data_IF_238023636051
#
_entry.id   IF_238023636051
#
_cell.length_a   1.000
_cell.length_b   1.000
_cell.length_c   1.000
_cell.angle_alpha   90.00
_cell.angle_beta   90.00
_cell.angle_gamma   90.00
#
_symmetry.space_group_name_H-M   'P 1'
#
loop_
_entity.id
_entity.type
_entity.pdbx_description
1 polymer ?
#
# COMPACT_ATOMS: atom_id res chain seq x y z
N UNK A 1 -40.36 47.43 -9.17
CA UNK A 1 -39.65 48.64 -8.74
C UNK A 1 -37.91 48.90 -8.86
N UNK A 2 -37.49 48.53 -10.03
CA UNK A 2 -36.02 48.94 -10.79
C UNK A 2 -35.75 49.55 -10.18
N UNK A 3 -34.94 49.74 -9.33
CA UNK A 3 -33.73 50.96 -8.98
C UNK A 3 -32.18 50.39 -9.53
N UNK A 4 -32.14 51.48 -10.89
CA UNK A 4 -30.63 51.53 -11.29
C UNK A 4 -29.64 52.20 -11.06
N UNK A 5 -28.27 51.71 -10.82
CA UNK A 5 -26.96 52.47 -10.05
C UNK A 5 -26.35 53.33 -11.29
N UNK A 6 -25.95 54.33 -11.24
CA UNK A 6 -25.02 54.64 -12.51
C UNK A 6 -23.33 54.34 -12.08
N UNK A 7 -22.84 54.71 -13.67
CA UNK A 7 -21.79 54.23 -14.07
C UNK A 7 -20.58 55.52 -13.73
N UNK A 8 -19.82 55.47 -13.20
CA UNK A 8 -18.78 56.57 -12.83
C UNK A 8 -17.29 56.08 -13.41
N UNK A 9 -17.00 57.27 -14.00
CA UNK A 9 -15.97 57.16 -15.26
C UNK A 9 -14.00 57.11 -15.01
N UNK A 10 -13.74 56.48 -15.25
CA UNK A 10 -11.51 55.57 -15.00
C UNK A 10 -11.45 57.20 -15.77
N UNK A 11 -10.07 57.67 -14.98
CA UNK A 11 -9.07 58.35 -15.27
C UNK A 11 -7.86 57.01 -16.27
N UNK A 12 -7.87 57.89 -17.22
CA UNK A 12 -6.71 57.33 -18.35
C UNK A 12 -5.09 57.50 -17.60
N UNK A 13 -4.37 56.63 -17.37
CA UNK A 13 -2.96 57.01 -17.30
C UNK A 13 -2.35 56.67 -18.29
N UNK A 14 -1.52 57.31 -19.14
CA UNK A 14 -0.53 56.77 -20.33
C UNK A 14 0.66 56.33 -19.32
N UNK A 15 1.77 55.44 -19.83
CA UNK A 15 2.95 55.34 -19.35
C UNK A 15 4.00 54.49 -20.36
N UNK A 16 4.52 54.49 -21.42
CA UNK A 16 5.66 54.30 -22.07
C UNK A 16 6.35 53.62 -21.34
N UNK A 17 6.54 52.80 -22.12
CA UNK A 17 6.78 51.47 -22.60
C UNK A 17 8.71 51.01 -21.97
N UNK A 18 8.66 49.64 -22.04
CA UNK A 18 10.07 48.73 -21.96
C UNK A 18 10.06 47.14 -22.31
N UNK A 19 10.41 47.17 -23.92
CA UNK A 19 10.18 45.66 -24.43
C UNK A 19 11.36 45.44 -23.27
N UNK A 20 10.98 44.01 -22.69
CA UNK A 20 12.03 42.95 -21.89
C UNK A 20 11.71 41.34 -22.73
N UNK A 21 12.40 41.50 -23.53
CA UNK A 21 11.77 40.07 -24.46
C UNK A 21 11.95 38.86 -23.47
N UNK A 22 10.88 38.22 -22.22
CA UNK A 22 10.84 37.62 -21.74
C UNK A 22 10.78 35.82 -22.80
N UNK A 23 11.55 34.55 -22.62
CA UNK A 23 11.14 33.68 -23.15
C UNK A 23 10.02 33.17 -22.23
N UNK A 24 9.41 32.77 -22.76
CA UNK A 24 8.24 31.94 -22.25
C UNK A 24 8.54 30.61 -22.86
N UNK A 25 8.75 29.96 -21.30
CA UNK A 25 9.22 28.61 -21.27
C UNK A 25 7.81 27.86 -20.66
N UNK A 26 7.21 26.85 -22.15
CA UNK A 26 6.10 26.19 -22.01
C UNK A 26 6.18 25.49 -20.86
N UNK A 27 5.93 25.54 -19.49
CA UNK A 27 5.28 24.42 -18.29
C UNK A 27 4.10 23.52 -18.72
N UNK A 28 5.25 21.80 -19.50
CA UNK A 28 4.18 21.52 -19.47
C UNK A 28 3.30 20.72 -18.48
N UNK A 29 2.03 20.58 -18.62
CA UNK A 29 1.24 20.15 -17.55
C UNK A 29 1.57 18.65 -17.32
N UNK A 30 2.45 17.84 -16.83
CA UNK A 30 2.30 16.49 -16.32
C UNK A 30 1.70 15.82 -14.96
N UNK A 31 1.38 14.92 -14.75
CA UNK A 31 0.13 13.88 -14.51
C UNK A 31 0.85 14.29 -13.19
N UNK A 32 0.06 13.94 -11.45
CA UNK A 32 -0.21 14.07 -10.65
C UNK A 32 1.08 12.47 -10.26
N UNK A 33 2.12 12.51 -10.11
CA UNK A 33 3.24 11.82 -9.69
C UNK A 33 3.45 12.10 -8.23
N UNK A 34 3.42 11.41 -7.22
CA UNK A 34 3.74 11.37 -6.02
C UNK A 34 5.57 12.00 -6.27
N UNK A 35 5.79 13.08 -5.83
CA UNK A 35 7.55 13.28 -5.61
C UNK A 35 8.28 12.23 -4.83
N UNK A 36 8.59 11.63 -6.09
CA UNK A 36 9.92 10.18 -5.52
C UNK A 36 10.91 11.26 -4.75
N UNK A 37 11.32 9.80 -3.94
CA UNK A 37 12.17 10.46 -2.74
C UNK A 37 13.62 10.90 -3.95
N UNK A 38 14.74 11.75 -3.69
CA UNK A 38 16.08 11.87 -4.27
C UNK A 38 16.89 10.82 -3.89
N UNK A 39 17.63 10.80 -5.12
CA UNK A 39 18.45 9.80 -4.97
C UNK A 39 19.48 9.81 -4.05
N UNK A 40 20.11 8.81 -3.40
CA UNK A 40 20.62 8.72 -2.12
C UNK A 40 22.34 9.26 -2.60
N UNK A 41 23.32 9.94 -1.51
CA UNK A 41 24.21 11.19 -2.51
C UNK A 41 25.50 9.75 -1.84
N UNK A 42 25.37 8.47 -1.73
CA UNK A 42 26.36 7.68 -1.23
C UNK A 42 26.70 6.80 -2.53
N UNK A 43 28.07 5.86 -2.78
CA UNK A 43 28.06 4.89 -3.51
C UNK A 43 27.08 3.59 -3.52
N UNK A 44 26.36 3.67 -4.88
CA UNK A 44 25.58 2.01 -4.85
C UNK A 44 26.22 0.79 -4.59
N UNK A 45 25.45 -0.13 -3.70
CA UNK A 45 26.16 -1.26 -2.89
C UNK A 45 25.79 -2.55 -4.36
N UNK A 46 24.87 -2.21 -5.11
CA UNK A 46 24.50 -2.84 -6.33
C UNK A 46 24.37 -1.90 -7.41
N UNK A 47 24.92 -2.49 -8.75
CA UNK A 47 24.42 -1.77 -10.11
C UNK A 47 23.89 -2.31 -10.45
N UNK A 48 22.94 -1.60 -11.04
CA UNK A 48 21.94 -1.99 -12.05
C UNK A 48 22.32 -1.48 -13.61
N UNK A 49 22.31 -2.63 -14.66
CA UNK A 49 22.63 -2.19 -16.06
C UNK A 49 21.55 -1.35 -16.90
N UNK A 50 21.49 -0.40 -17.60
CA UNK A 50 20.82 0.21 -18.38
C UNK A 50 19.36 -0.61 -19.13
N UNK A 51 18.43 -0.41 -19.08
CA UNK A 51 17.40 -0.59 -19.27
C UNK A 51 16.78 -1.96 -18.36
N UNK A 52 17.54 -2.28 -16.83
CA UNK A 52 17.09 -3.14 -16.31
C UNK A 52 15.65 -1.87 -15.36
N UNK A 53 15.52 -1.05 -15.10
CA UNK A 53 14.27 -0.21 -14.83
C UNK A 53 13.69 0.12 -16.07
N UNK A 54 12.61 -0.10 -16.27
CA UNK A 54 11.45 1.06 -17.14
C UNK A 54 11.87 2.76 -17.40
N UNK A 55 12.16 2.85 -16.37
CA UNK A 55 12.87 4.47 -16.57
C UNK A 55 14.55 4.25 -15.45
N UNK A 56 15.33 4.67 -16.59
CA UNK A 56 16.93 4.33 -15.89
C UNK A 56 16.84 5.50 -14.26
N UNK A 57 17.99 5.25 -13.73
CA UNK A 57 17.63 6.37 -12.38
C UNK A 57 16.89 6.02 -11.49
N UNK A 58 15.36 5.78 -11.54
CA UNK A 58 14.72 6.36 -10.92
C UNK A 58 13.68 4.09 -10.55
N UNK A 59 13.63 3.62 -9.80
CA UNK A 59 13.06 2.36 -9.59
C UNK A 59 11.44 3.06 -9.20
N UNK A 60 10.64 1.79 -10.05
CA UNK A 60 8.83 2.70 -9.95
C UNK A 60 8.34 1.54 -8.75
N UNK A 61 7.62 1.50 -8.05
CA UNK A 61 7.09 0.34 -7.02
C UNK A 61 5.72 0.89 -7.13
N UNK A 62 5.11 -0.42 -7.62
CA UNK A 62 3.40 -0.50 -7.65
C UNK A 62 3.01 -0.97 -6.14
N UNK A 63 2.09 0.00 -5.76
CA UNK A 63 1.61 -0.13 -4.71
C UNK A 63 0.43 0.34 -4.22
N UNK A 64 -0.46 -0.37 -3.23
CA UNK A 64 -2.02 -0.03 -2.66
C UNK A 64 -1.52 0.67 -1.77
N UNK A 65 -1.79 2.39 -1.87
CA UNK A 65 -1.02 3.27 -0.64
C UNK A 65 -2.33 3.25 0.52
N UNK A 66 -2.85 2.27 0.89
CA UNK A 66 -4.42 2.52 1.99
C UNK A 66 -4.02 1.50 3.22
N UNK A 67 -3.25 0.83 3.16
CA UNK A 67 -3.26 -0.03 4.63
C UNK A 67 -2.40 -0.03 5.50
N UNK A 68 -2.95 1.25 6.42
CA UNK A 68 -1.34 1.60 7.49
C UNK A 68 -0.77 -0.02 8.56
N UNK A 69 -0.64 -0.06 8.77
CA UNK A 69 1.43 1.02 8.78
C UNK A 69 2.17 0.71 7.82
N UNK A 70 2.08 0.02 7.08
CA UNK A 70 2.56 -0.61 6.16
C UNK A 70 2.91 0.78 4.85
N UNK A 71 1.11 1.15 4.13
CA UNK A 71 1.67 1.97 2.98
C UNK A 71 0.59 2.71 3.06
N UNK A 72 0.50 4.04 3.41
CA UNK A 72 -0.78 4.81 3.50
C UNK A 72 -0.53 6.71 3.36
N UNK A 73 -0.87 7.17 3.44
CA UNK A 73 -1.12 8.47 3.28
C UNK A 73 -0.85 9.15 4.16
N UNK A 74 0.35 10.19 4.24
CA UNK A 74 0.34 11.22 6.18
C UNK A 74 -0.54 12.21 5.48
N UNK A 75 -0.54 13.13 6.67
CA UNK A 75 -1.99 14.13 6.53
C UNK A 75 -1.20 15.26 5.40
N UNK A 76 -0.02 15.34 5.05
CA UNK A 76 0.28 16.14 3.74
C UNK A 76 0.11 15.12 2.42
N UNK A 77 -0.42 14.26 2.67
CA UNK A 77 -1.08 13.25 1.48
C UNK A 77 0.57 12.63 0.95
N UNK A 78 1.33 12.48 1.75
CA UNK A 78 2.92 11.94 1.09
C UNK A 78 2.84 10.54 1.67
N UNK A 79 3.29 9.28 0.69
CA UNK A 79 3.02 8.25 1.11
C UNK A 79 4.16 7.98 1.91
N UNK A 80 3.59 7.46 3.37
CA UNK A 80 4.61 6.88 4.67
C UNK A 80 4.50 5.74 4.57
N UNK A 81 5.00 4.56 5.56
CA UNK A 81 4.52 3.45 6.05
C UNK A 81 6.21 3.00 6.16
N UNK A 82 5.43 1.08 6.20
CA UNK A 82 6.81 0.65 6.31
C UNK A 82 7.70 0.48 5.15
N UNK A 83 6.19 -0.95 4.68
CA UNK A 83 6.96 -1.11 2.71
C UNK A 83 7.36 0.55 2.39
N UNK A 84 7.06 1.55 2.28
CA UNK A 84 7.43 2.66 1.99
C UNK A 84 9.15 3.10 2.22
N UNK A 85 9.43 2.65 3.44
CA UNK A 85 10.64 3.21 4.01
C UNK A 85 11.95 1.88 3.48
N UNK A 86 10.75 0.49 3.40
CA UNK A 86 11.85 -0.17 2.91
C UNK A 86 12.05 -0.21 1.93
N UNK A 87 10.98 -0.26 0.51
CA UNK A 87 11.61 0.13 -0.65
C UNK A 87 12.51 1.20 -0.64
N UNK A 88 12.06 2.82 -0.37
CA UNK A 88 13.13 3.24 -0.36
C UNK A 88 14.36 3.39 0.03
N UNK A 89 14.63 2.22 0.62
CA UNK A 89 16.11 1.75 1.51
C UNK A 89 16.74 1.01 0.43
N UNK A 90 15.66 -0.11 -0.29
CA UNK A 90 16.20 -0.51 -1.24
C UNK A 90 16.60 -0.05 -2.34
N UNK A 91 16.07 1.26 -2.55
CA UNK A 91 16.32 2.00 -4.34
C UNK A 91 17.59 3.13 -3.68
N UNK A 92 17.78 2.98 -2.61
CA UNK A 92 18.88 3.73 -2.40
C UNK A 92 20.13 2.64 -2.54
N UNK A 93 20.22 1.28 -1.96
CA UNK A 93 21.36 0.28 -2.02
C UNK A 93 21.75 0.12 -3.78
N UNK A 94 20.74 0.31 -4.44
CA UNK A 94 20.72 0.54 -5.97
C UNK A 94 21.40 1.80 -6.93
N UNK A 95 21.01 2.36 -5.66
CA UNK A 95 21.77 4.04 -6.43
C UNK A 95 20.78 4.67 -7.18
N UNK A 96 19.37 4.43 -7.12
CA UNK A 96 18.61 5.01 -7.55
C UNK A 96 17.64 6.06 -6.89
N UNK A 97 16.30 6.63 -7.44
CA UNK A 97 15.21 7.50 -6.89
C UNK A 97 14.11 6.29 -6.94
N UNK A 98 13.15 6.38 -5.50
CA UNK A 98 12.46 5.23 -5.53
C UNK A 98 11.25 6.57 -6.21
N UNK A 99 10.44 5.68 -7.24
CA UNK A 99 8.76 6.23 -7.18
C UNK A 99 7.78 5.33 -6.97
N UNK A 100 6.69 5.77 -6.70
CA UNK A 100 5.43 5.24 -5.97
C UNK A 100 4.27 5.22 -6.44
N UNK A 101 3.74 4.68 -7.07
CA UNK A 101 3.05 4.37 -8.13
C UNK A 101 1.14 4.04 -6.79
N UNK A 102 0.41 4.38 -6.97
CA UNK A 102 -0.30 3.91 -6.24
C UNK A 102 -1.48 3.09 -6.94
N UNK A 103 -1.56 1.96 -6.61
CA UNK A 103 -2.21 1.28 -7.76
C UNK A 103 -3.00 0.65 -6.84
N UNK A 104 -4.44 0.05 -7.24
CA UNK A 104 -5.12 -0.98 -6.71
C UNK A 104 -4.44 -2.53 -6.39
N UNK A 105 -4.98 -2.57 -5.49
CA UNK A 105 -4.13 -4.11 -5.21
C UNK A 105 -4.85 -5.33 -5.93
N UNK A 106 -6.20 -5.61 -6.35
CA UNK A 106 -6.92 -6.32 -7.21
C UNK A 106 -6.17 -5.90 -8.49
N UNK A 107 -5.68 -4.96 -9.04
CA UNK A 107 -4.63 -5.17 -10.33
C UNK A 107 -3.04 -4.44 -10.54
N UNK A 108 -2.82 -5.16 -9.46
CA UNK A 108 -1.09 -4.83 -9.23
C UNK A 108 -0.15 -5.69 -9.66
N UNK A 109 -0.35 -7.00 -9.50
CA UNK A 109 -0.17 -8.22 -10.84
C UNK A 109 0.18 -7.56 -12.18
N UNK A 110 -1.03 -6.91 -12.92
CA UNK A 110 -1.46 -6.91 -14.47
C UNK A 110 -0.55 -5.32 -14.64
N UNK A 111 -0.91 -4.65 -13.70
CA UNK A 111 -0.15 -3.34 -13.48
C UNK A 111 1.42 -3.12 -13.86
N UNK A 112 2.27 -4.35 -12.67
CA UNK A 112 3.05 -4.60 -13.31
C UNK A 112 4.06 -5.53 -14.52
N UNK A 113 3.31 -6.40 -14.80
CA UNK A 113 3.46 -7.21 -16.17
C UNK A 113 3.28 -6.03 -17.36
N UNK A 114 2.15 -4.69 -17.08
CA UNK A 114 1.74 -3.60 -18.25
C UNK A 114 3.36 -3.09 -18.20
N UNK A 115 4.33 -3.52 -17.25
CA UNK A 115 5.84 -2.03 -17.08
C UNK A 115 5.10 -0.81 -16.75
N UNK A 116 3.81 -0.81 -15.72
CA UNK A 116 3.34 0.00 -15.15
C UNK A 116 4.43 1.10 -13.94
N UNK A 117 5.40 -0.27 -13.82
CA UNK A 117 5.99 -0.08 -12.66
C UNK A 117 7.00 -1.44 -12.58
N UNK A 118 8.63 -1.14 -11.96
CA UNK A 118 9.39 -2.04 -11.73
C UNK A 118 8.94 -3.24 -10.93
N UNK A 119 8.85 -2.76 -9.79
CA UNK A 119 8.12 -3.88 -8.93
C UNK A 119 7.20 -3.79 -8.21
N UNK A 120 6.48 -4.80 -6.97
CA UNK A 120 5.57 -4.22 -6.33
C UNK A 120 6.61 -4.79 -5.16
N UNK A 121 5.73 -3.84 -4.16
CA UNK A 121 5.91 -3.81 -2.58
C UNK A 121 4.43 -2.94 -2.17
N UNK A 122 3.88 -4.26 -1.73
CA UNK A 122 2.71 -3.84 -1.46
C UNK A 122 1.97 -5.07 -0.34
N UNK A 123 2.45 -5.40 0.40
CA UNK A 123 2.31 -6.74 1.44
C UNK A 123 1.80 -7.94 1.23
N UNK A 124 2.62 -8.00 -0.50
CA UNK A 124 2.26 -9.39 -1.67
C UNK A 124 2.51 -10.84 -1.22
N UNK A 125 1.53 -11.55 -0.61
CA UNK A 125 1.72 -13.04 -0.52
C UNK A 125 2.37 -13.59 -0.92
N UNK A 126 3.31 -14.20 -0.86
CA UNK A 126 3.87 -15.18 -1.61
C UNK A 126 3.41 -16.59 -1.58
N UNK A 127 2.25 -16.64 -3.22
CA UNK A 127 1.22 -17.87 -3.12
C UNK A 127 1.56 -17.88 -4.17
N UNK A 128 1.16 -20.05 -4.71
CA UNK A 128 1.83 -20.83 -5.74
C UNK A 128 1.23 -19.87 -6.98
N UNK A 129 0.35 -19.69 -6.96
CA UNK A 129 -0.58 -18.76 -8.33
C UNK A 129 0.09 -17.51 -8.48
N UNK A 130 0.38 -16.79 -7.82
CA UNK A 130 1.12 -15.58 -8.17
C UNK A 130 3.06 -16.09 -8.55
N UNK A 131 3.57 -16.60 -7.64
CA UNK A 131 4.64 -17.43 -8.45
C UNK A 131 4.56 -17.66 -9.87
N UNK A 132 3.36 -18.47 -10.34
CA UNK A 132 3.68 -18.99 -11.60
C UNK A 132 3.90 -17.60 -12.59
N UNK A 133 3.29 -15.94 -12.33
CA UNK A 133 3.50 -15.09 -13.25
C UNK A 133 4.45 -14.22 -12.82
N UNK A 134 4.85 -14.20 -11.59
CA UNK A 134 5.65 -12.82 -10.95
C UNK A 134 6.95 -13.70 -10.27
N UNK A 135 7.91 -13.09 -9.91
CA UNK A 135 8.90 -13.25 -8.73
C UNK A 135 9.32 -13.00 -7.73
N UNK A 136 9.43 -13.44 -7.06
CA UNK A 136 9.33 -13.16 -5.37
C UNK A 136 10.88 -12.81 -4.43
N UNK A 137 11.21 -11.30 -3.87
CA UNK A 137 11.88 -11.41 -3.25
C UNK A 137 11.68 -11.06 -2.01
N UNK A 138 11.72 -12.42 -0.75
CA UNK A 138 10.93 -12.49 0.23
C UNK A 138 11.63 -11.42 1.48
N UNK A 139 10.14 -10.40 1.97
CA UNK A 139 11.32 -9.41 2.96
C UNK A 139 10.66 -9.52 4.29
N UNK A 140 9.28 -9.84 4.33
CA UNK A 140 8.72 -10.04 6.10
C UNK A 140 7.70 -11.39 6.09
N UNK A 141 7.41 -11.67 7.28
CA UNK A 141 5.94 -12.59 7.12
C UNK A 141 4.79 -11.56 7.40
N UNK A 142 3.56 -12.38 7.21
CA UNK A 142 2.96 -11.22 7.56
C UNK A 142 1.61 -12.38 8.32
N UNK A 143 0.46 -12.14 9.00
CA UNK A 143 -0.41 -12.99 9.37
C UNK A 143 -1.99 -11.63 9.13
N UNK A 144 -3.50 -12.68 8.86
CA UNK A 144 -4.58 -12.47 8.86
C UNK A 144 -5.38 -12.15 10.01
N UNK A 145 -5.97 -11.23 10.13
CA UNK A 145 -6.90 -11.46 11.00
C UNK A 145 -8.13 -10.98 11.06
N UNK A 146 -9.20 -11.03 12.19
CA UNK A 146 -11.00 -10.42 12.04
C UNK A 146 -10.57 -9.20 13.49
N UNK A 147 -11.08 -8.39 12.42
CA UNK A 147 -11.38 -6.98 13.81
C UNK A 147 -13.03 -6.63 13.98
N UNK A 148 -13.62 -6.74 14.91
CA UNK A 148 -14.73 -6.37 15.51
C UNK A 148 -15.08 -4.89 15.64
N UNK A 149 -16.46 -4.44 16.32
CA UNK A 149 -16.13 -2.81 17.28
C UNK A 149 -16.04 -3.95 18.90
N UNK A 150 -15.85 -3.20 19.93
CA UNK A 150 -15.73 -3.31 20.97
C UNK A 150 -16.86 -4.09 21.56
N UNK A 151 -18.40 -3.44 20.92
CA UNK A 151 -19.39 -3.80 21.45
C UNK A 151 -19.38 -5.07 20.77
N UNK A 152 -19.49 -5.33 19.63
CA UNK A 152 -19.84 -6.38 18.84
C UNK A 152 -18.73 -7.61 18.75
N UNK A 153 -17.45 -7.63 19.76
CA UNK A 153 -17.00 -8.72 20.24
C UNK A 153 -17.38 -9.52 21.47
N UNK A 154 -18.76 -9.32 21.96
CA UNK A 154 -19.93 -9.91 22.41
C UNK A 154 -20.36 -11.16 21.72
N UNK A 155 -21.04 -10.66 20.43
CA UNK A 155 -21.37 -11.65 19.59
C UNK A 155 -20.81 -12.54 18.85
N UNK A 156 -19.29 -11.42 18.00
CA UNK A 156 -18.36 -12.49 17.01
C UNK A 156 -17.22 -12.63 18.13
N UNK A 157 -17.16 -14.12 18.53
CA UNK A 157 -15.09 -14.15 18.91
C UNK A 157 -14.69 -15.49 18.00
N UNK A 158 -15.15 -15.42 16.97
CA UNK A 158 -14.38 -16.08 16.03
C UNK A 158 -14.87 -16.08 14.22
N UNK A 159 -14.10 -16.31 13.43
CA UNK A 159 -14.83 -16.76 11.94
C UNK A 159 -16.26 -17.46 11.71
N UNK A 160 -16.24 -18.30 12.29
CA UNK A 160 -17.43 -19.40 13.29
C UNK A 160 -18.72 -18.63 13.43
N UNK A 161 -18.71 -17.25 13.92
CA UNK A 161 -19.73 -16.61 14.49
C UNK A 161 -19.99 -15.68 13.12
N UNK A 162 -19.36 -15.94 12.21
CA UNK A 162 -19.87 -14.62 11.00
C UNK A 162 -20.64 -15.25 9.87
N UNK A 163 -21.29 -16.48 10.30
CA UNK A 163 -22.73 -17.09 9.41
C UNK A 163 -23.46 -16.32 9.88
N UNK A 164 -24.43 -15.78 8.44
CA UNK A 164 -25.53 -14.78 8.30
C UNK A 164 -25.21 -13.32 8.68
N UNK A 165 -23.87 -13.24 8.77
CA UNK A 165 -23.50 -11.73 9.54
C UNK A 165 -22.68 -10.97 8.00
N UNK A 166 -22.80 -10.12 8.21
CA UNK A 166 -21.96 -8.98 7.15
C UNK A 166 -20.41 -9.23 7.33
N UNK A 167 -19.39 -9.63 6.44
CA UNK A 167 -18.37 -8.94 6.82
C UNK A 167 -17.40 -8.23 5.90
N UNK A 168 -16.59 -7.43 5.89
CA UNK A 168 -15.62 -6.36 4.57
C UNK A 168 -14.42 -7.46 4.79
N UNK A 169 -13.62 -6.85 3.34
CA UNK A 169 -12.29 -7.08 3.37
C UNK A 169 -12.01 -6.25 2.01
N UNK A 170 -10.68 -6.40 1.87
CA UNK A 170 -10.38 -5.99 0.63
C UNK A 170 -10.19 -6.39 -1.09
N UNK A 171 -10.63 -6.46 -1.87
CA UNK A 171 -10.64 -7.11 -3.14
C UNK A 171 -9.41 -7.62 -3.43
N UNK A 172 -9.23 -8.86 -3.79
CA UNK A 172 -7.97 -9.44 -4.52
C UNK A 172 -7.21 -10.13 -3.33
N UNK A 173 -7.31 -10.13 -2.05
CA UNK A 173 -6.50 -10.37 -1.17
C UNK A 173 -7.21 -11.98 -0.46
N UNK A 174 -6.23 -12.46 0.56
CA UNK A 174 -6.21 -13.68 0.88
C UNK A 174 -7.41 -13.33 2.44
N UNK A 175 -7.76 -12.32 2.55
CA UNK A 175 -8.81 -12.17 3.70
C UNK A 175 -10.29 -12.59 2.71
N UNK A 176 -10.24 -11.94 1.62
CA UNK A 176 -11.63 -12.10 1.19
C UNK A 176 -12.10 -13.93 0.28
N UNK A 177 -10.79 -14.73 -0.33
CA UNK A 177 -10.58 -16.13 -0.15
C UNK A 177 -10.97 -17.07 1.28
N UNK A 178 -10.34 -16.12 2.27
CA UNK A 178 -10.61 -17.29 3.65
C UNK A 178 -12.22 -16.58 3.94
N UNK A 179 -12.80 -15.70 4.04
CA UNK A 179 -14.20 -15.47 4.11
C UNK A 179 -15.36 -16.02 3.48
N UNK A 180 -14.73 -16.26 1.82
CA UNK A 180 -15.25 -17.13 1.24
C UNK A 180 -15.57 -18.52 1.06
N UNK A 181 -14.35 -18.89 1.90
CA UNK A 181 -14.46 -20.28 2.30
C UNK A 181 -14.90 -20.91 3.50
N UNK A 182 -14.80 -19.69 4.68
CA UNK A 182 -15.83 -19.83 5.75
C UNK A 182 -17.48 -19.99 5.42
N UNK A 183 -17.68 -19.14 4.60
CA UNK A 183 -19.03 -18.56 4.30
C UNK A 183 -19.68 -20.10 3.22
N UNK A 184 -18.82 -21.11 2.82
CA UNK A 184 -18.96 -22.01 2.03
C UNK A 184 -19.41 -23.49 3.58
N UNK A 185 -18.51 -22.92 4.55
CA UNK A 185 -18.91 -23.81 5.63
C UNK A 185 -20.20 -23.90 6.44
N UNK A 186 -20.16 -22.12 6.22
CA UNK A 186 -21.41 -21.84 7.08
C UNK A 186 -22.77 -22.56 6.16
N UNK A 187 -22.62 -22.52 4.71
CA UNK A 187 -23.60 -23.27 3.91
C UNK A 187 -24.19 -24.75 4.22
N UNK A 188 -22.73 -25.24 4.29
CA UNK A 188 -22.37 -26.73 4.46
C UNK A 188 -23.19 -26.87 5.90
N UNK A 189 -22.87 -26.34 6.79
CA UNK A 189 -23.47 -26.40 8.29
C UNK A 189 -24.60 -26.22 7.79
N UNK A 190 -25.62 -26.10 6.83
CA UNK A 190 -26.97 -25.27 7.31
C UNK A 190 -27.49 -24.11 7.31
N UNK A 191 -26.27 -22.77 7.65
CA UNK A 191 -26.17 -21.83 8.47
C UNK A 191 -26.55 -20.83 7.23
N UNK A 192 -26.80 -19.56 7.26
CA UNK A 192 -26.87 -18.24 6.15
C UNK A 192 -25.67 -18.01 6.35
N UNK A 193 -25.11 -18.21 4.90
CA UNK A 193 -23.86 -17.72 4.30
C UNK A 193 -23.90 -16.09 4.90
N UNK A 194 -22.28 -16.06 5.02
CA UNK A 194 -21.13 -14.69 5.61
C UNK A 194 -21.93 -14.26 4.06
N UNK A 195 -22.54 -12.33 4.15
CA UNK A 195 -22.50 -11.48 3.39
C UNK A 195 -20.82 -10.68 3.47
N UNK A 196 -20.32 -10.67 2.00
CA UNK A 196 -19.04 -10.71 2.05
C UNK A 196 -18.81 -9.13 1.22
N UNK A 197 -18.69 -8.16 1.67
CA UNK A 197 -18.89 -6.91 1.01
C UNK A 197 -17.19 -6.46 1.20
N UNK A 198 -16.94 -6.07 -0.43
CA UNK A 198 -15.48 -5.98 -0.55
C UNK A 198 -15.46 -4.65 -1.31
N UNK A 199 -14.04 -4.06 -0.95
CA UNK A 199 -13.79 -2.82 -1.41
C UNK A 199 -12.47 -2.80 -1.89
N UNK A 200 -11.90 -1.65 -2.72
CA UNK A 200 -11.47 -1.47 -3.41
C UNK A 200 -10.04 -0.91 -2.76
N UNK A 201 -9.96 -0.66 -1.72
CA UNK A 201 -9.31 0.11 -0.54
C UNK A 201 -9.30 -0.79 1.17
N UNK A 202 -7.91 -1.08 1.43
CA UNK A 202 -8.42 -1.70 3.00
C UNK A 202 -8.84 -0.55 3.95
N UNK A 203 -8.80 0.75 3.79
CA UNK A 203 -8.84 2.26 4.71
C UNK A 203 -10.81 1.74 4.46
N UNK A 204 -10.78 2.06 3.28
CA UNK A 204 -12.41 1.83 3.13
C UNK A 204 -13.71 0.50 3.97
N UNK A 205 -12.66 -0.35 3.76
CA UNK A 205 -13.38 -1.74 4.39
C UNK A 205 -13.60 -1.57 6.15
N UNK A 206 -12.45 -1.20 6.72
CA UNK A 206 -12.49 -0.40 8.12
C UNK A 206 -13.47 0.11 8.35
N UNK A 207 -13.36 1.37 7.17
CA UNK A 207 -14.12 2.28 7.57
C UNK A 207 -15.92 1.99 7.86
N UNK A 208 -16.41 0.72 6.90
CA UNK A 208 -17.65 0.51 7.21
C UNK A 208 -17.81 -0.74 8.44
N UNK A 209 -16.66 -1.30 9.11
CA UNK A 209 -16.87 -1.64 10.73
C UNK A 209 -16.73 -0.49 11.47
N UNK A 210 -16.34 0.43 11.49
CA UNK A 210 -16.60 1.97 12.27
C UNK A 210 -17.77 2.55 12.10
N UNK A 211 -18.56 2.51 11.15
CA UNK A 211 -20.06 2.97 10.52
C UNK A 211 -20.89 1.76 11.47
N UNK A 212 -20.25 0.94 11.48
CA UNK A 212 -21.23 -0.67 11.90
C UNK A 212 -22.12 -1.02 11.08
N UNK A 213 -21.82 -0.85 9.74
CA UNK A 213 -22.37 -0.99 8.22
C UNK A 213 -21.83 -2.59 8.12
N UNK A 214 -21.16 -3.33 8.61
CA UNK A 214 -20.70 -4.50 8.94
C UNK A 214 -19.97 -4.98 10.09
N UNK A 215 -20.76 -6.09 10.33
CA UNK A 215 -20.16 -7.12 11.87
C UNK A 215 -18.61 -7.18 12.17
N UNK A 216 -17.98 -7.40 10.75
CA UNK A 216 -16.42 -7.76 10.78
C UNK A 216 -16.06 -7.44 9.56
N UNK A 217 -14.09 -6.89 10.28
CA UNK A 217 -13.21 -6.40 8.83
C UNK A 217 -12.37 -7.45 9.05
N UNK A 218 -12.16 -8.42 8.46
CA UNK A 218 -10.90 -8.89 7.52
C UNK A 218 -9.64 -8.41 7.02
N UNK A 219 -8.65 -8.36 8.08
CA UNK A 219 -7.07 -7.31 7.48
C UNK A 219 -6.39 -8.19 8.00
N UNK A 220 -5.03 -7.44 7.60
CA UNK A 220 -3.63 -8.06 8.37
C UNK A 220 -3.76 -7.82 9.71
N UNK A 221 -2.72 -8.71 10.55
CA UNK A 221 -2.74 -8.46 11.90
C UNK A 221 -2.17 -7.17 12.22
N UNK A 222 -0.98 -6.36 11.28
CA UNK A 222 -0.52 -5.61 11.56
C UNK A 222 -1.02 -4.12 11.14
N UNK A 223 -2.03 -4.48 10.46
CA UNK A 223 -3.11 -3.44 9.87
C UNK A 223 -4.38 -3.04 11.15
N UNK A 224 -4.74 -4.42 11.77
CA UNK A 224 -5.41 -4.48 12.86
C UNK A 224 -4.83 -3.93 14.17
N UNK A 225 -3.71 -4.35 14.53
CA UNK A 225 -3.12 -3.97 15.37
C UNK A 225 -2.31 -2.19 15.18
N UNK A 226 -2.45 -1.61 14.09
CA UNK A 226 -1.85 -0.28 13.93
C UNK A 226 -3.77 0.34 14.46
N UNK A 227 -5.18 -0.19 14.27
CA UNK A 227 -6.10 0.29 14.27
C UNK A 227 -6.47 0.41 15.61
N UNK A 228 -5.88 -0.81 16.39
CA UNK A 228 -6.27 -0.62 17.51
C UNK A 228 -5.44 0.39 18.55
N UNK A 229 -4.55 0.53 17.87
CA UNK A 229 -3.55 1.50 18.43
C UNK A 229 -3.60 2.82 18.26
N UNK A 230 -4.77 3.30 17.26
CA UNK A 230 -4.61 4.37 17.03
C UNK A 230 -6.50 4.97 17.52
N UNK A 231 -7.49 4.26 18.17
CA UNK A 231 -7.81 3.86 18.13
C UNK A 231 -8.63 3.09 19.45
N UNK A 232 -7.91 3.72 21.11
CA UNK A 232 -8.18 2.44 21.52
C UNK A 232 -9.57 2.77 22.31
N UNK A 233 -10.28 1.11 22.55
CA UNK A 233 -11.87 1.11 23.13
C UNK A 233 -12.36 0.97 21.99
N UNK A 234 -12.12 1.12 20.84
CA UNK A 234 -13.24 1.34 19.02
C UNK A 234 -13.21 -0.58 19.25
N UNK A 235 -12.22 -0.76 18.64
CA UNK A 235 -12.08 -2.14 18.07
C UNK A 235 -11.70 -3.37 19.00
N UNK A 236 -11.73 -4.60 19.08
CA UNK A 236 -11.16 -5.66 19.38
C UNK A 236 -10.99 -7.03 18.10
N UNK A 237 -9.59 -7.74 18.25
CA UNK A 237 -9.18 -8.76 17.53
C UNK A 237 -10.06 -9.64 18.43
N UNK A 238 -10.61 -10.68 16.76
CA UNK A 238 -11.44 -12.08 17.74
C UNK A 238 -10.97 -13.40 16.72
N UNK A 239 -10.56 -13.85 17.28
CA UNK A 239 -10.13 -15.74 16.79
C UNK A 239 -8.49 -15.50 16.65
N UNK A 240 -7.64 -16.46 16.81
CA UNK A 240 -6.42 -16.44 16.34
C UNK A 240 -5.99 -15.99 15.44
N UNK A 241 -4.93 -15.14 14.93
CA UNK A 241 -4.47 -14.67 13.90
C UNK A 241 -3.76 -16.44 12.79
N UNK A 242 -4.75 -16.16 11.36
CA UNK A 242 -4.80 -16.79 10.41
C UNK A 242 -3.83 -16.73 9.25
N UNK A 243 -3.13 -17.68 8.23
CA UNK A 243 -2.52 -17.22 7.25
C UNK A 243 -1.34 -16.74 7.48
N UNK A 244 -0.14 -17.42 8.17
CA UNK A 244 1.06 -16.39 8.57
C UNK A 244 1.85 -16.86 7.09
N UNK A 245 1.93 -16.15 6.41
CA UNK A 245 2.47 -16.01 5.19
C UNK A 245 3.86 -15.15 4.96
N UNK A 246 4.79 -15.50 3.81
CA UNK A 246 5.74 -14.61 3.41
C UNK A 246 5.32 -13.04 2.40
N UNK A 247 5.99 -12.08 2.74
CA UNK A 247 5.40 -11.52 1.65
C UNK A 247 6.96 -10.87 1.57
N UNK A 248 6.15 -10.78 -0.28
CA UNK A 248 7.43 -10.32 -1.24
C UNK A 248 7.88 -9.14 -2.14
N UNK A 249 8.89 -8.88 -2.23
CA UNK A 249 9.05 -7.98 -3.45
C UNK A 249 8.88 -8.67 -5.01
N UNK A 250 7.49 -8.32 -5.84
CA UNK A 250 7.29 -8.74 -6.59
C UNK A 250 7.83 -7.94 -7.77
N UNK A 251 8.58 -9.03 -9.28
CA UNK A 251 9.48 -8.61 -10.10
C UNK A 251 8.93 -9.38 -11.45
N UNK A 252 8.53 -8.65 -12.46
CA UNK A 252 8.10 -9.76 -13.38
C UNK A 252 9.40 -10.80 -13.92
N UNK A 253 8.88 -11.79 -14.21
CA UNK A 253 9.56 -13.11 -14.35
C UNK A 253 10.58 -12.65 -15.76
N UNK A 254 10.86 -11.76 -16.71
CA UNK A 254 11.33 -11.62 -17.78
C UNK A 254 12.65 -10.71 -17.03
N UNK A 255 12.55 -10.42 -16.00
CA UNK A 255 13.82 -9.30 -15.19
C UNK A 255 14.34 -9.95 -14.66
N UNK A 256 14.94 -10.93 -14.53
CA UNK A 256 15.98 -11.46 -13.77
C UNK A 256 17.16 -11.00 -13.10
N UNK A 257 17.20 -9.84 -13.81
CA UNK A 257 18.28 -8.75 -13.61
C UNK A 257 18.03 -7.89 -12.41
N UNK A 258 16.73 -7.93 -11.91
CA UNK A 258 16.60 -6.54 -11.50
C UNK A 258 15.82 -7.71 -9.56
N UNK A 259 15.70 -8.47 -10.34
CA UNK A 259 15.23 -9.37 -8.98
C UNK A 259 16.18 -10.19 -8.13
N UNK A 260 17.54 -10.19 -8.97
CA UNK A 260 19.02 -10.94 -8.30
C UNK A 260 19.35 -9.09 -7.65
N UNK A 261 19.09 -7.68 -8.08
CA UNK A 261 19.34 -6.73 -7.57
C UNK A 261 18.75 -6.36 -6.02
N UNK A 262 17.46 -6.67 -6.40
CA UNK A 262 16.55 -6.36 -5.50
C UNK A 262 17.03 -7.69 -4.15
N UNK A 263 17.47 -8.62 -4.31
CA UNK A 263 17.79 -9.64 -3.70
C UNK A 263 19.29 -9.14 -2.82
N UNK A 264 20.10 -8.66 -3.94
CA UNK A 264 21.11 -8.04 -2.98
C UNK A 264 20.89 -6.92 -2.20
N UNK A 265 20.08 -5.99 -2.94
CA UNK A 265 20.30 -4.85 -1.72
C UNK A 265 19.46 -5.29 -0.29
N UNK A 266 18.61 -6.09 -0.32
CA UNK A 266 17.62 -6.63 0.75
C UNK A 266 18.77 -7.00 1.78
N UNK A 267 19.76 -7.72 1.09
CA UNK A 267 21.06 -8.25 1.67
C UNK A 267 21.51 -7.00 2.60
N UNK A 268 21.75 -5.91 1.72
CA UNK A 268 22.64 -5.25 1.98
C UNK A 268 21.91 -4.13 3.37
N UNK A 269 20.57 -3.97 3.54
CA UNK A 269 19.87 -3.18 3.90
C UNK A 269 19.56 -3.99 5.33
N UNK A 270 19.73 -5.52 5.40
CA UNK A 270 19.69 -6.00 6.49
C UNK A 270 20.91 -6.12 7.35
N UNK A 271 22.10 -6.15 6.66
CA UNK A 271 23.17 -6.39 6.75
C UNK A 271 23.85 -4.97 7.94
N UNK A 272 23.71 -3.67 6.95
CA UNK A 272 24.01 -2.86 7.53
C UNK A 272 22.51 -1.67 8.79
N UNK A 273 21.64 -3.06 9.04
CA UNK A 273 20.38 -2.88 10.13
C UNK A 273 19.39 -1.55 9.97
N UNK A 274 19.34 -1.00 9.03
CA UNK A 274 18.65 -0.57 8.41
C UNK A 274 17.16 -1.30 8.46
N UNK A 275 17.05 -2.84 8.26
CA UNK A 275 15.65 -3.15 8.11
C UNK A 275 15.16 -3.95 9.11
N UNK A 276 16.26 -4.29 9.98
CA UNK A 276 15.87 -4.35 11.72
C UNK A 276 15.30 -2.77 11.87
N UNK A 277 16.00 -1.73 12.15
CA UNK A 277 15.84 -0.24 12.29
C UNK A 277 13.85 -0.04 11.61
N UNK A 278 13.55 -0.22 10.81
CA UNK A 278 12.74 -0.47 10.28
C UNK A 278 11.18 -0.66 10.68
N UNK A 279 11.35 -2.23 10.85
CA UNK A 279 10.80 -3.31 11.84
C UNK A 279 10.42 -2.57 13.27
N UNK A 280 11.47 -1.76 13.96
CA UNK A 280 11.17 -1.51 15.45
C UNK A 280 10.55 -0.23 15.28
N UNK A 281 10.63 0.82 14.38
CA UNK A 281 10.34 1.94 14.26
C UNK A 281 8.58 1.49 14.24
N UNK A 282 8.11 0.48 13.66
CA UNK A 282 6.59 -0.13 13.15
C UNK A 282 6.08 -1.09 13.50
N UNK A 283 6.84 -1.11 14.60
CA UNK A 283 6.54 -2.47 15.59
C UNK A 283 5.60 -3.62 14.91
N UNK A 284 6.90 -4.21 13.90
CA UNK A 284 6.78 -5.24 12.87
C UNK A 284 7.64 -6.52 13.19
N UNK A 285 8.17 -6.50 14.76
CA UNK A 285 9.72 -7.14 15.11
C UNK A 285 9.15 -8.50 14.41
N UNK A 286 7.78 -8.52 15.27
CA UNK A 286 6.81 -10.09 14.75
C UNK A 286 7.18 -10.89 13.78
N UNK A 287 7.49 -9.68 12.86
CA UNK A 287 7.05 -10.03 11.41
C UNK A 287 8.56 -10.07 10.36
N UNK A 288 9.90 -10.34 11.58
CA UNK A 288 10.97 -10.53 10.72
C UNK A 288 11.10 -12.00 10.08
N UNK A 289 11.65 -11.83 8.81
CA UNK A 289 11.95 -12.75 7.87
C UNK A 289 13.13 -13.46 8.72
N UNK A 290 14.73 -12.66 9.34
CA UNK A 290 15.72 -13.47 9.52
C UNK A 290 15.54 -13.85 10.95
N UNK A 291 14.27 -13.86 11.55
CA UNK A 291 14.07 -14.52 13.03
C UNK A 291 14.98 -13.96 13.82
N UNK A 292 15.54 -13.09 13.83
CA UNK A 292 15.72 -12.06 14.84
C UNK A 292 15.64 -11.41 16.15
#
# INVERSE_FOLDING_TARGET
MVRSFPCSPRPTFALVGALVAGAATLTGCGGSGVAGTPAPTGPAAVKLSAGTLVKDGQITYCSDISAPPLTFYDASQKAVGAEIEFGDALAAQLGVSANWANTGFNGIIPALQAKQCDAIISQLYIKPEREKVVDFVPYMYASNTLLVTEKGAKDVKSADDLCGRKAAGQTGTTIVEYLTDQSKKCAAAGKAKIDIRQFTKDSDALQQLRLGLVDSYGTTLESAAYALKQQPGAFAMVGEPFNRIKVGAATRKDNAALHEALAKALAAVQKNGEYTSILKKWNLTGDDIEGK
#
